data_IF_572056940703
#
_entry.id   IF_572056940703
#
_cell.length_a   1.000
_cell.length_b   1.000
_cell.length_c   1.000
_cell.angle_alpha   90.00
_cell.angle_beta   90.00
_cell.angle_gamma   90.00
#
_symmetry.space_group_name_H-M   'P 1'
#
loop_
_entity.id
_entity.type
_entity.pdbx_description
1 polymer ?
#
# COMPACT_ATOMS: atom_id res chain seq x y z
N UNK A 1 -17.65 6.59 -1.34
CA UNK A 1 -16.16 6.54 -2.18
C UNK A 1 -15.84 5.27 -1.79
N UNK A 2 -14.78 4.85 -2.31
CA UNK A 2 -13.91 3.46 -1.30
C UNK A 2 -12.59 4.25 -1.02
N UNK A 3 -12.13 4.19 0.12
CA UNK A 3 -11.17 4.59 0.49
C UNK A 3 -9.92 3.56 0.90
N UNK A 4 -8.92 3.57 0.47
CA UNK A 4 -7.95 2.51 0.85
C UNK A 4 -6.82 3.40 1.71
N UNK A 5 -7.00 2.45 3.47
CA UNK A 5 -5.86 3.33 4.37
C UNK A 5 -4.60 2.34 4.29
N UNK A 6 -3.55 2.41 4.12
CA UNK A 6 -2.19 1.87 4.10
C UNK A 6 -1.41 2.14 5.03
N UNK A 7 -1.23 1.54 5.98
CA UNK A 7 -0.70 1.52 7.45
C UNK A 7 0.75 0.70 6.87
N UNK A 8 1.91 1.48 7.06
CA UNK A 8 3.27 1.73 6.74
C UNK A 8 4.13 1.03 8.24
N UNK A 9 3.69 1.30 9.03
CA UNK A 9 4.19 1.00 10.32
C UNK A 9 4.56 -0.45 10.58
N UNK A 10 5.56 -1.02 10.80
CA UNK A 10 5.70 -2.65 11.66
C UNK A 10 5.05 -2.71 12.54
N UNK A 11 4.60 -1.76 13.41
CA UNK A 11 4.11 -2.19 14.62
C UNK A 11 2.28 -1.79 14.68
N UNK A 12 1.92 -2.94 14.64
CA UNK A 12 0.55 -2.66 14.34
C UNK A 12 -0.51 -1.88 15.27
N UNK A 13 -0.10 -1.59 16.40
CA UNK A 13 -0.67 -0.84 17.73
C UNK A 13 -0.41 0.35 17.64
N UNK A 14 0.98 0.83 16.98
CA UNK A 14 1.78 1.81 17.66
C UNK A 14 0.67 3.05 16.38
N UNK A 15 1.17 4.29 17.00
CA UNK A 15 0.29 5.38 16.69
C UNK A 15 0.01 5.57 15.08
N UNK A 16 0.64 5.15 14.67
CA UNK A 16 0.31 5.56 12.91
C UNK A 16 -0.91 4.88 12.65
N UNK A 17 -0.57 3.35 13.55
CA UNK A 17 -2.40 2.50 13.02
C UNK A 17 -3.52 3.11 13.83
N UNK A 18 -3.22 3.79 15.06
CA UNK A 18 -4.29 4.57 15.54
C UNK A 18 -5.01 5.67 15.27
N UNK A 19 -3.93 6.47 14.34
CA UNK A 19 -4.23 7.78 13.52
C UNK A 19 -5.49 6.65 12.51
N UNK A 20 -4.74 5.82 11.59
CA UNK A 20 -5.14 5.62 10.44
C UNK A 20 -7.22 4.87 11.18
N UNK A 21 -6.75 4.30 12.16
CA UNK A 21 -8.49 4.23 12.87
C UNK A 21 -9.11 5.27 13.22
N UNK A 22 -8.60 6.28 13.80
CA UNK A 22 -9.54 7.44 14.39
C UNK A 22 -9.66 8.12 12.88
N UNK A 23 -9.18 8.10 11.65
CA UNK A 23 -9.68 8.56 10.25
C UNK A 23 -10.54 7.58 9.75
N UNK A 24 -10.57 6.21 10.09
CA UNK A 24 -11.53 5.28 9.66
C UNK A 24 -12.64 5.75 10.15
N UNK A 25 -12.64 6.25 11.28
CA UNK A 25 -14.17 6.13 12.40
C UNK A 25 -14.66 7.68 11.58
N UNK A 26 -13.91 8.60 11.74
CA UNK A 26 -14.06 10.11 10.87
C UNK A 26 -14.91 9.67 9.20
N UNK A 27 -13.97 8.69 8.91
CA UNK A 27 -15.19 8.88 7.50
C UNK A 27 -16.03 7.97 7.36
N UNK A 28 -16.92 8.07 8.52
CA UNK A 28 -18.47 7.28 8.59
C UNK A 28 -18.97 7.73 7.39
N UNK A 29 -19.40 6.64 6.86
CA UNK A 29 -20.85 6.58 6.07
C UNK A 29 -19.71 6.30 4.41
N UNK A 30 -18.55 6.24 4.39
CA UNK A 30 -17.91 5.76 3.31
C UNK A 30 -17.14 4.01 3.28
N UNK A 31 -17.02 3.60 2.94
CA UNK A 31 -16.20 2.23 2.29
C UNK A 31 -15.12 2.36 2.59
N UNK A 32 -14.12 2.15 3.87
CA UNK A 32 -12.90 2.26 4.34
C UNK A 32 -12.23 0.15 4.41
N UNK A 33 -11.45 0.84 3.85
CA UNK A 33 -10.39 -0.11 3.96
C UNK A 33 -9.05 -0.29 4.39
N UNK A 34 -8.52 -0.87 5.46
CA UNK A 34 -7.18 -0.45 6.30
C UNK A 34 -6.91 -1.65 5.90
N UNK A 35 -5.47 -1.76 5.19
CA UNK A 35 -4.54 -2.83 5.08
C UNK A 35 -3.08 -2.35 5.84
N UNK A 36 -2.77 -3.09 6.64
CA UNK A 36 -1.29 -3.02 7.38
C UNK A 36 -0.48 -3.87 6.32
N UNK A 37 0.80 -3.01 6.03
CA UNK A 37 1.89 -3.90 5.14
C UNK A 37 2.47 -4.36 6.09
N UNK A 38 2.38 -4.27 6.96
CA UNK A 38 3.24 -5.54 8.01
C UNK A 38 2.90 -7.14 8.49
N UNK A 39 1.43 -6.66 7.82
CA UNK A 39 0.82 -8.26 7.67
C UNK A 39 0.99 -8.99 6.61
N UNK A 40 1.36 -8.57 5.19
CA UNK A 40 1.58 -8.53 4.11
C UNK A 40 2.73 -9.45 3.56
N UNK A 41 2.85 -10.05 2.79
CA UNK A 41 4.17 -10.66 2.30
C UNK A 41 4.38 -9.94 0.69
N UNK A 42 5.70 -8.86 1.42
CA UNK A 42 5.82 -8.36 0.04
C UNK A 42 7.46 -8.36 -0.03
N UNK A 43 8.20 -8.56 -1.23
CA UNK A 43 9.17 -8.45 -1.50
C UNK A 43 9.79 -7.10 -2.00
N UNK A 44 11.19 -6.87 -2.12
CA UNK A 44 11.37 -5.15 -2.97
C UNK A 44 11.22 -5.64 -4.45
N UNK A 45 11.21 -4.60 -5.33
CA UNK A 45 11.31 -4.31 -6.67
C UNK A 45 12.59 -5.57 -7.35
N UNK A 46 12.40 -6.15 -8.05
CA UNK A 46 13.69 -6.84 -8.71
C UNK A 46 14.00 -5.47 -9.91
N UNK A 47 13.65 -4.79 -10.45
CA UNK A 47 14.09 -4.07 -11.55
C UNK A 47 13.68 -4.76 -13.18
N UNK A 48 13.26 -6.16 -12.78
CA UNK A 48 13.22 -7.06 -14.04
C UNK A 48 12.47 -6.51 -15.36
N UNK A 49 11.86 -5.46 -14.73
CA UNK A 49 10.40 -4.56 -16.13
C UNK A 49 9.71 -5.76 -17.02
N UNK A 50 9.42 -6.73 -16.03
CA UNK A 50 8.52 -7.28 -16.89
C UNK A 50 7.33 -7.21 -16.99
N UNK A 51 6.63 -6.50 -15.25
CA UNK A 51 5.30 -5.82 -15.38
C UNK A 51 5.42 -4.53 -16.54
N UNK A 52 6.23 -4.08 -17.39
CA UNK A 52 6.24 -3.31 -18.42
C UNK A 52 5.77 -3.86 -19.36
N UNK A 53 5.83 -5.52 -20.13
CA UNK A 53 5.72 -5.60 -21.12
C UNK A 53 4.25 -6.03 -21.31
N UNK A 54 3.84 -6.05 -20.27
CA UNK A 54 1.56 -5.61 -20.43
C UNK A 54 0.84 -4.54 -20.27
N UNK A 55 0.73 -3.83 -20.70
CA UNK A 55 0.15 -2.66 -20.32
C UNK A 55 -1.13 -2.05 -19.95
N UNK A 56 -2.05 -3.43 -20.44
CA UNK A 56 -3.83 -3.33 -19.73
C UNK A 56 -3.63 -3.62 -18.36
N UNK A 57 -3.03 -4.22 -18.03
CA UNK A 57 -2.69 -5.52 -16.68
C UNK A 57 -2.04 -4.50 -15.33
N UNK A 58 -2.37 -3.96 -14.15
CA UNK A 58 -1.50 -4.02 -13.82
C UNK A 58 -0.85 -5.25 -12.78
N UNK A 59 0.25 -5.58 -12.61
CA UNK A 59 0.76 -6.52 -11.76
C UNK A 59 2.34 -6.90 -11.99
N UNK A 60 2.70 -7.97 -11.14
CA UNK A 60 4.10 -8.02 -11.15
C UNK A 60 4.15 -9.74 -11.37
N UNK A 61 5.42 -9.62 -11.83
CA UNK A 61 5.47 -11.44 -12.11
C UNK A 61 5.91 -11.98 -10.43
N UNK A 62 6.24 -11.19 -9.58
CA UNK A 62 6.64 -11.76 -8.66
C UNK A 62 5.26 -12.26 -7.60
N UNK A 63 5.21 -13.70 -7.43
CA UNK A 63 3.91 -13.90 -6.41
C UNK A 63 3.63 -14.16 -4.98
N UNK A 64 3.71 -12.42 -4.74
CA UNK A 64 3.82 -12.29 -3.18
C UNK A 64 2.18 -11.31 -3.28
N UNK A 65 2.29 -10.77 -2.35
CA UNK A 65 0.64 -9.80 -2.23
C UNK A 65 0.47 -8.83 -2.95
N UNK A 66 1.29 -8.20 -3.68
CA UNK A 66 1.45 -7.08 -4.53
C UNK A 66 0.33 -6.90 -5.50
N UNK A 67 -0.08 -7.96 -6.47
CA UNK A 67 -0.89 -8.21 -6.90
C UNK A 67 -2.35 -7.58 -6.62
N UNK A 68 -2.28 -8.49 -5.66
CA UNK A 68 -3.51 -8.00 -4.76
C UNK A 68 -4.34 -6.53 -4.12
N UNK A 69 -3.00 -6.12 -3.54
CA UNK A 69 -3.24 -4.88 -3.15
C UNK A 69 -2.54 -3.56 -4.23
N UNK A 70 -2.09 -3.92 -5.04
CA UNK A 70 -2.03 -2.69 -6.51
C UNK A 70 -3.46 -3.00 -7.09
N UNK A 71 -4.07 -4.19 -7.20
CA UNK A 71 -5.87 -4.46 -7.53
C UNK A 71 -6.26 -3.26 -6.59
N UNK A 72 -6.43 -3.34 -5.56
CA UNK A 72 -7.41 -2.64 -4.52
C UNK A 72 -6.74 -0.96 -4.40
N UNK A 73 -5.76 -0.84 -4.57
CA UNK A 73 -5.37 0.76 -5.36
C UNK A 73 -5.65 1.40 -6.40
N UNK A 74 -5.90 0.34 -7.48
CA UNK A 74 -6.46 0.99 -8.48
C UNK A 74 -7.70 0.91 -8.66
N UNK A 75 -8.47 0.57 -7.29
CA UNK A 75 -10.05 0.07 -6.94
C UNK A 75 -10.52 1.52 -6.42
N UNK A 76 -9.73 2.09 -5.81
CA UNK A 76 -10.16 2.87 -4.76
C UNK A 76 -10.00 4.57 -4.89
N UNK A 77 -11.01 4.87 -4.93
CA UNK A 77 -11.16 6.59 -5.02
C UNK A 77 -10.07 7.40 -4.54
N UNK A 78 -9.55 7.20 -3.22
CA UNK A 78 -8.36 7.55 -2.90
C UNK A 78 -7.90 6.84 -2.11
N UNK A 79 -6.62 6.75 -1.92
CA UNK A 79 -5.70 6.47 -1.13
C UNK A 79 -4.82 7.24 -0.12
N UNK A 80 -4.98 6.70 1.05
CA UNK A 80 -4.01 7.42 2.62
C UNK A 80 -3.09 6.86 2.53
N UNK A 81 -1.58 7.16 2.62
CA UNK A 81 -0.75 6.18 3.20
C UNK A 81 -0.56 6.68 4.82
N UNK A 82 -0.05 6.03 5.71
CA UNK A 82 0.31 6.55 6.97
C UNK A 82 1.52 6.08 7.14
N UNK A 83 2.47 6.47 8.11
CA UNK A 83 3.94 5.83 7.80
C UNK A 83 4.10 6.99 9.18
N UNK A 84 5.45 5.59 9.96
CA UNK A 84 6.37 6.70 11.11
C UNK A 84 7.26 7.23 10.53
N UNK A 85 8.03 8.02 11.16
CA UNK A 85 9.61 8.72 10.57
C UNK A 85 10.46 8.30 11.02
N UNK A 86 11.04 7.42 10.02
CA UNK A 86 12.24 6.37 10.63
C UNK A 86 13.07 7.15 9.63
N UNK A 87 14.44 6.77 10.71
CA UNK A 87 15.61 7.61 9.20
C UNK A 87 15.24 9.15 8.57
N UNK A 88 14.69 9.92 8.76
CA UNK A 88 14.14 11.29 8.35
C UNK A 88 13.52 11.00 7.62
N UNK A 89 12.08 9.86 7.29
CA UNK A 89 11.99 9.90 5.99
C UNK A 89 10.70 8.70 6.12
N UNK A 90 10.18 7.70 5.24
CA UNK A 90 8.79 7.51 5.55
C UNK A 90 9.77 5.32 6.23
N UNK A 91 8.75 4.90 6.23
CA UNK A 91 9.51 3.78 6.62
C UNK A 91 9.87 3.43 5.56
N UNK A 92 10.52 1.83 5.67
CA UNK A 92 11.36 0.94 4.92
C UNK A 92 9.52 0.00 3.99
N UNK A 93 9.26 -0.57 5.14
CA UNK A 93 7.92 -0.89 4.63
C UNK A 93 7.25 -0.13 3.81
N UNK A 94 6.76 1.09 4.01
CA UNK A 94 6.27 2.02 2.89
C UNK A 94 6.84 2.14 1.91
N UNK A 95 8.40 2.41 1.54
CA UNK A 95 9.25 2.41 0.67
C UNK A 95 8.96 1.40 -0.32
N UNK A 96 9.28 -0.05 -0.01
CA UNK A 96 9.24 -0.87 -0.33
C UNK A 96 7.67 -1.49 -1.70
N UNK A 97 6.52 -1.39 -0.75
CA UNK A 97 5.17 -0.48 -1.75
C UNK A 97 5.26 -0.41 -2.24
N UNK A 98 5.95 0.94 -1.97
CA UNK A 98 5.95 2.41 -3.31
C UNK A 98 6.60 2.02 -4.33
N UNK A 99 8.14 1.53 -3.96
CA UNK A 99 8.70 0.92 -5.16
C UNK A 99 7.73 -0.09 -6.13
N UNK A 100 6.88 -1.10 -5.72
CA UNK A 100 6.41 -1.95 -6.39
C UNK A 100 5.10 -1.23 -7.17
N UNK A 101 5.13 -0.03 -6.89
CA UNK A 101 3.71 0.93 -7.95
C UNK A 101 4.32 1.02 -9.37
N UNK A 102 5.41 0.47 -9.41
CA UNK A 102 6.03 0.45 -11.10
C UNK A 102 5.46 -0.09 -12.02
N UNK A 103 4.76 -1.19 -11.38
CA UNK A 103 3.70 -2.15 -12.15
C UNK A 103 2.60 -1.24 -12.72
N UNK A 104 2.07 -0.14 -12.11
CA UNK A 104 0.96 0.68 -12.38
C UNK A 104 1.74 2.07 -13.23
N UNK A 105 2.52 1.94 -13.23
CA UNK A 105 3.41 3.17 -14.41
C UNK A 105 3.68 2.86 -15.57
N UNK A 106 3.30 2.77 -16.90
CA UNK A 106 3.45 1.77 -17.65
C UNK A 106 3.30 2.76 -19.22
#
# INVERSE_FOLDING_TARGET
MNILLICGSPRKQGNTAQILRQLSIALEGETVTMVSLAELHLNGCLGCSVCQSDLEKPGCVQQDDITALLQQVMEADAVVYGTPLYGHSYSGQLKLFMDRHVALFK
#
